data_IF_353431963718
#
_entry.id   IF_353431963718
#
_cell.length_a   1.000
_cell.length_b   1.000
_cell.length_c   1.000
_cell.angle_alpha   90.00
_cell.angle_beta   90.00
_cell.angle_gamma   90.00
#
_symmetry.space_group_name_H-M   'P 1'
#
loop_
_entity.id
_entity.type
_entity.pdbx_description
1 polymer ?
#
# COMPACT_ATOMS: atom_id res chain seq x y z
N UNK A 1 5.23 -0.67 13.14
CA UNK A 1 4.87 -1.82 12.27
C UNK A 1 6.18 -2.56 11.16
N UNK A 2 6.04 -3.64 10.80
CA UNK A 2 7.56 -4.24 10.15
C UNK A 2 7.41 -4.39 8.47
N UNK A 3 8.63 -3.60 8.33
CA UNK A 3 8.17 -3.71 6.85
C UNK A 3 7.69 -5.16 5.84
N UNK A 4 8.10 -6.14 6.57
CA UNK A 4 7.53 -7.40 5.76
C UNK A 4 5.91 -7.57 6.07
N UNK A 5 5.64 -7.27 7.22
CA UNK A 5 3.80 -7.06 7.46
C UNK A 5 3.29 -6.39 6.77
N UNK A 6 3.77 -5.49 6.07
CA UNK A 6 3.10 -4.42 5.32
C UNK A 6 3.50 -5.06 3.75
N UNK A 7 4.41 -5.62 3.22
CA UNK A 7 4.55 -5.93 1.93
C UNK A 7 3.94 -7.08 2.04
N UNK A 8 3.20 -8.02 2.78
CA UNK A 8 2.41 -9.21 2.41
C UNK A 8 0.95 -8.45 2.28
N UNK A 9 0.77 -7.77 3.23
CA UNK A 9 -0.39 -6.91 3.09
C UNK A 9 -0.86 -5.74 1.87
N UNK A 10 -0.05 -5.44 0.67
CA UNK A 10 0.41 -5.18 -0.03
C UNK A 10 0.46 -6.00 -0.91
N UNK A 11 1.08 -7.12 -1.37
CA UNK A 11 0.55 -7.93 -2.24
C UNK A 11 -0.41 -8.75 -2.38
N UNK A 12 -1.48 -8.94 -1.02
CA UNK A 12 -2.81 -9.31 -1.44
C UNK A 12 -3.60 -8.30 -2.35
N UNK A 13 -3.43 -7.39 -2.20
CA UNK A 13 -3.90 -6.53 -3.38
C UNK A 13 -3.90 -6.44 -4.89
N UNK A 14 -2.73 -7.89 -5.13
CA UNK A 14 -2.86 -8.44 -6.37
C UNK A 14 -3.14 -6.90 -7.65
N UNK A 15 -1.86 -6.21 -7.13
CA UNK A 15 -1.56 -4.68 -8.39
C UNK A 15 -0.74 -5.70 -8.93
N UNK A 16 -1.25 -5.54 -10.55
CA UNK A 16 -0.39 -6.02 -11.61
C UNK A 16 0.87 -5.02 -11.91
N UNK A 17 2.35 -5.28 -12.66
CA UNK A 17 3.33 -4.95 -12.66
C UNK A 17 2.91 -3.42 -14.07
N UNK A 18 3.32 -2.24 -13.11
CA UNK A 18 3.09 -1.35 -14.29
C UNK A 18 1.60 -0.60 -14.01
N UNK A 19 1.28 -1.37 -12.79
CA UNK A 19 -0.25 -0.72 -12.43
C UNK A 19 0.30 -0.11 -11.03
N UNK A 20 -0.93 1.04 -10.54
CA UNK A 20 -1.27 1.50 -9.45
C UNK A 20 -2.36 1.31 -9.02
N UNK A 21 -2.77 1.71 -7.56
CA UNK A 21 -3.63 1.52 -7.27
C UNK A 21 -3.81 2.72 -5.79
N UNK A 22 -4.93 2.80 -5.34
CA UNK A 22 -5.65 3.82 -4.60
C UNK A 22 -6.21 3.26 -4.07
N UNK A 23 -6.52 3.48 -2.99
CA UNK A 23 -8.15 3.14 -2.02
C UNK A 23 -7.66 3.34 -0.44
N UNK A 24 -8.74 2.11 0.20
CA UNK A 24 -8.68 2.32 1.78
C UNK A 24 -7.35 1.83 2.18
N UNK A 25 -6.90 2.43 3.34
CA UNK A 25 -5.52 1.83 4.03
C UNK A 25 -5.67 0.90 4.38
N UNK A 26 -4.99 -0.72 4.13
CA UNK A 26 -5.27 -1.52 4.72
C UNK A 26 -4.27 -1.48 6.00
N UNK A 27 -3.73 -0.44 6.55
CA UNK A 27 -3.24 -0.30 7.92
C UNK A 27 -3.89 0.46 9.19
N UNK A 28 -4.51 1.53 8.50
CA UNK A 28 -5.52 2.49 9.57
C UNK A 28 -6.54 2.73 9.22
N UNK A 29 -7.47 1.91 8.28
CA UNK A 29 -8.99 1.85 7.89
C UNK A 29 -9.39 2.65 7.54
N UNK A 30 -8.52 3.93 6.95
CA UNK A 30 -8.87 5.24 6.73
C UNK A 30 -8.94 5.13 5.11
N UNK A 31 -10.50 5.93 4.77
CA UNK A 31 -10.47 5.59 3.23
C UNK A 31 -9.85 6.69 2.33
N UNK A 32 -9.08 6.07 1.34
CA UNK A 32 -9.05 7.11 0.36
C UNK A 32 -7.41 7.39 0.32
N UNK A 33 -7.00 6.36 1.50
CA UNK A 33 -5.72 7.48 2.01
C UNK A 33 -4.49 6.49 1.50
N UNK A 34 -4.76 5.63 0.85
CA UNK A 34 -3.80 4.52 0.54
C UNK A 34 -3.15 4.51 -1.00
N UNK A 35 -1.69 4.82 -1.55
CA UNK A 35 -1.29 5.12 -2.73
C UNK A 35 -0.32 3.46 -2.62
N UNK A 36 -0.20 3.04 -3.94
CA UNK A 36 0.15 1.77 -4.07
C UNK A 36 0.39 1.71 -5.71
N UNK A 37 2.18 1.61 -5.76
CA UNK A 37 2.57 1.60 -7.69
C UNK A 37 3.39 0.65 -7.61
N UNK A 38 2.86 0.05 -8.52
CA UNK A 38 4.06 -1.59 -8.91
C UNK A 38 5.15 -1.17 -10.43
N UNK A 39 6.35 -0.83 -9.99
CA UNK A 39 6.86 -0.34 -11.09
C UNK A 39 8.28 -1.43 -11.27
N UNK A 40 8.70 -1.72 -11.96
CA UNK A 40 10.27 -2.39 -11.96
C UNK A 40 10.06 -3.87 -10.72
N UNK A 41 8.87 -4.78 -10.92
CA UNK A 41 9.28 -5.56 -10.03
C UNK A 41 9.10 -5.08 -8.80
N UNK A 42 9.04 -3.72 -8.21
CA UNK A 42 8.89 -3.66 -6.68
C UNK A 42 7.66 -3.02 -6.57
N UNK A 43 7.36 -2.98 -4.93
CA UNK A 43 6.00 -2.44 -4.87
C UNK A 43 6.31 -1.13 -4.02
N UNK A 44 5.84 -0.34 -4.16
CA UNK A 44 5.83 1.15 -3.41
C UNK A 44 4.79 1.29 -2.94
N UNK A 45 4.63 1.82 -1.71
CA UNK A 45 3.25 2.67 -0.87
C UNK A 45 3.40 3.62 -0.25
N UNK A 46 2.77 4.43 0.19
CA UNK A 46 2.05 5.30 0.69
C UNK A 46 0.54 5.59 1.67
N UNK A 47 0.98 5.61 2.90
CA UNK A 47 -0.35 6.22 3.49
C UNK A 47 -0.24 8.02 3.87
N UNK A 48 -1.70 8.55 3.08
CA UNK A 48 -1.36 10.29 3.48
C UNK A 48 -1.97 10.23 5.24
N UNK A 49 -2.52 9.63 5.78
CA UNK A 49 -2.93 9.79 7.12
C UNK A 49 -2.47 9.96 8.09
N UNK A 50 -2.25 10.92 8.76
CA UNK A 50 -0.85 11.03 9.54
C UNK A 50 -0.07 10.56 10.70
N UNK A 51 -1.69 9.61 11.24
CA UNK A 51 -1.34 8.83 12.11
C UNK A 51 -1.09 7.12 11.91
N UNK A 52 -0.92 7.29 10.43
CA UNK A 52 -0.59 6.00 10.27
C UNK A 52 0.63 5.62 9.88
N UNK A 53 0.88 3.89 10.38
CA UNK A 53 2.63 3.41 10.61
C UNK A 53 3.09 2.89 8.72
N UNK A 54 2.51 3.00 7.74
CA UNK A 54 2.88 2.61 6.84
C UNK A 54 3.71 3.82 6.02
#
# INVERSE_FOLDING_TARGET
MDYRYQLDKIRDLNIGSGQSYRGDCVFCLNRNTLSVRHENGRLVWNCFHANCTA
#
